data_IF_439390003166
#
_entry.id   IF_439390003166
#
_cell.length_a   1.000
_cell.length_b   1.000
_cell.length_c   1.000
_cell.angle_alpha   90.00
_cell.angle_beta   90.00
_cell.angle_gamma   90.00
#
_symmetry.space_group_name_H-M   'P 1'
#
loop_
_entity.id
_entity.type
_entity.pdbx_description
1 polymer ?
#
# COMPACT_ATOMS: atom_id res chain seq x y z
N UNK A 1 2.33 8.97 -10.21
CA UNK A 1 1.81 8.79 -9.34
C UNK A 1 2.20 8.88 -8.29
N UNK A 2 1.42 9.48 -7.15
CA UNK A 2 1.51 9.66 -5.68
C UNK A 2 1.59 8.27 -5.36
N UNK A 3 2.49 8.25 -3.90
CA UNK A 3 2.64 7.39 -2.93
C UNK A 3 1.73 6.84 -2.56
N UNK A 4 0.84 5.73 -2.54
CA UNK A 4 0.05 5.04 -1.54
C UNK A 4 0.45 4.77 -0.05
N UNK A 5 1.62 5.13 0.34
CA UNK A 5 2.00 4.84 1.50
C UNK A 5 0.83 5.25 2.86
N UNK A 6 0.59 4.16 3.94
CA UNK A 6 -0.57 4.79 5.05
C UNK A 6 -0.19 3.68 6.15
N UNK A 7 -0.04 4.57 7.02
CA UNK A 7 0.46 4.43 8.24
C UNK A 7 -1.39 3.10 9.03
N UNK A 8 -2.43 3.79 8.75
CA UNK A 8 -3.60 2.86 9.21
C UNK A 8 -3.93 1.90 8.06
N UNK A 9 -5.16 0.99 7.95
CA UNK A 9 -5.99 0.19 7.35
C UNK A 9 -7.28 0.88 7.09
N UNK A 10 -7.35 0.77 5.55
CA UNK A 10 -8.26 2.06 4.63
C UNK A 10 -9.36 1.29 3.90
N UNK A 11 -10.59 0.88 4.73
CA UNK A 11 -11.48 -0.16 3.84
C UNK A 11 -12.64 0.99 3.08
N UNK A 12 -12.92 0.08 1.45
CA UNK A 12 -13.32 0.52 0.99
C UNK A 12 -15.05 0.60 1.70
N UNK A 13 -15.86 1.90 1.32
CA UNK A 13 -17.36 1.12 1.33
C UNK A 13 -18.26 1.35 0.15
N UNK A 14 -19.09 0.54 -0.08
CA UNK A 14 -20.29 0.80 -0.74
C UNK A 14 -20.57 2.39 -1.40
N UNK A 15 -20.00 3.23 -0.99
CA UNK A 15 -19.91 4.55 -1.56
C UNK A 15 -19.30 5.03 -2.56
N UNK A 16 -17.79 4.22 -3.07
CA UNK A 16 -17.28 4.34 -4.08
C UNK A 16 -18.23 3.91 -5.24
N UNK A 17 -18.65 3.03 -5.18
CA UNK A 17 -19.43 2.35 -6.11
C UNK A 17 -21.24 3.42 -6.43
N UNK A 18 -21.00 4.30 -6.20
CA UNK A 18 -22.67 5.38 -6.04
C UNK A 18 -23.12 5.37 -7.78
N UNK A 19 -23.61 6.25 -7.84
CA UNK A 19 -23.67 6.91 -9.54
C UNK A 19 -22.99 7.21 -10.20
N UNK A 20 -22.06 8.07 -9.14
CA UNK A 20 -20.30 8.81 -9.63
C UNK A 20 -19.56 7.77 -9.90
N UNK A 21 -19.70 6.48 -9.16
CA UNK A 21 -19.20 5.47 -8.77
C UNK A 21 -19.12 4.98 -10.44
N UNK A 22 -20.14 4.41 -11.05
CA UNK A 22 -20.30 3.76 -12.07
C UNK A 22 -20.25 4.49 -13.04
N UNK A 23 -20.32 5.67 -13.76
CA UNK A 23 -20.07 6.75 -14.77
C UNK A 23 -18.41 7.15 -15.01
N UNK A 24 -17.62 7.05 -14.36
CA UNK A 24 -15.98 7.49 -14.00
C UNK A 24 -15.23 6.68 -14.69
N UNK A 25 -15.82 5.99 -16.11
CA UNK A 25 -13.95 5.25 -16.82
C UNK A 25 -13.72 6.38 -17.95
N UNK A 26 -12.77 6.60 -18.39
CA UNK A 26 -12.15 7.55 -19.21
C UNK A 26 -12.44 7.03 -20.69
N UNK A 27 -13.52 6.34 -21.12
CA UNK A 27 -13.76 5.68 -22.14
C UNK A 27 -15.58 5.52 -21.92
N UNK A 28 -15.97 5.94 -20.97
CA UNK A 28 -17.97 6.06 -21.02
C UNK A 28 -18.41 4.59 -20.92
N UNK A 29 -17.67 4.38 -20.69
CA UNK A 29 -18.22 2.60 -19.99
C UNK A 29 -18.74 2.78 -18.78
N UNK A 30 -20.28 2.33 -19.03
CA UNK A 30 -21.26 1.92 -17.50
C UNK A 30 -20.77 1.05 -17.10
N UNK A 31 -20.50 0.91 -15.33
CA UNK A 31 -20.06 -0.14 -14.71
C UNK A 31 -21.42 -0.25 -14.20
N UNK A 32 -21.54 -1.71 -14.05
CA UNK A 32 -22.79 -1.92 -12.92
C UNK A 32 -22.05 -2.11 -11.17
N UNK A 33 -23.23 -1.87 -10.56
CA UNK A 33 -23.06 -1.91 -8.80
C UNK A 33 -21.53 -3.24 -8.71
N UNK A 34 -22.18 -3.90 -9.00
CA UNK A 34 -21.33 -5.93 -8.85
C UNK A 34 -20.32 -5.94 -9.59
N UNK A 35 -20.02 -5.46 -10.99
CA UNK A 35 -18.42 -5.01 -11.36
C UNK A 35 -17.70 -3.95 -10.99
N UNK A 36 -18.74 -3.10 -10.27
CA UNK A 36 -17.86 -2.51 -9.13
C UNK A 36 -17.15 -2.85 -8.04
N UNK A 37 -17.82 -3.88 -7.43
CA UNK A 37 -18.03 -4.32 -6.40
C UNK A 37 -16.25 -5.73 -6.23
N UNK A 38 -16.67 -6.26 -7.67
CA UNK A 38 -15.86 -7.12 -7.94
C UNK A 38 -14.41 -6.60 -7.96
N UNK A 39 -14.39 -5.55 -9.01
CA UNK A 39 -12.96 -4.43 -9.62
C UNK A 39 -12.34 -4.47 -8.33
N UNK A 40 -12.89 -3.87 -6.98
CA UNK A 40 -12.33 -3.47 -5.79
C UNK A 40 -11.97 -4.40 -4.51
N UNK A 41 -13.06 -5.83 -4.83
CA UNK A 41 -12.33 -6.68 -3.99
C UNK A 41 -13.74 -6.52 -2.67
N UNK A 42 -14.32 -6.22 -3.16
CA UNK A 42 -15.31 -6.28 -1.84
C UNK A 42 -15.66 -4.28 -1.34
N UNK A 43 -16.31 -4.39 -0.39
CA UNK A 43 -16.50 -3.35 0.61
C UNK A 43 -17.77 -3.83 1.39
N UNK A 44 -17.54 -2.66 2.60
CA UNK A 44 -18.57 -2.50 4.00
C UNK A 44 -19.51 -1.70 3.65
N UNK A 45 -20.96 -2.16 3.68
CA UNK A 45 -22.19 -1.14 3.57
C UNK A 45 -22.06 -0.33 4.10
N UNK A 46 -21.93 1.22 3.73
CA UNK A 46 -22.14 2.60 4.14
C UNK A 46 -23.01 2.78 5.77
N UNK A 47 -24.42 2.47 5.12
CA UNK A 47 -25.51 2.48 6.00
C UNK A 47 -25.17 1.74 7.61
N UNK A 48 -24.25 1.42 7.83
CA UNK A 48 -23.88 0.51 9.09
C UNK A 48 -22.35 0.93 10.01
N UNK A 49 -22.43 2.16 9.51
CA UNK A 49 -20.79 2.98 9.86
C UNK A 49 -20.98 4.34 10.47
N UNK A 50 -20.36 4.81 11.41
CA UNK A 50 -21.01 6.04 11.70
C UNK A 50 -19.89 7.16 11.23
N UNK A 51 -20.24 8.11 10.83
CA UNK A 51 -19.26 9.14 10.87
C UNK A 51 -18.13 10.10 12.14
N UNK A 52 -17.13 9.88 11.42
CA UNK A 52 -16.07 10.07 12.30
C UNK A 52 -16.02 11.43 12.82
N UNK A 53 -15.74 11.70 14.12
CA UNK A 53 -15.26 12.83 15.16
C UNK A 53 -14.05 13.49 14.73
N UNK A 54 -14.47 15.17 14.84
CA UNK A 54 -13.25 15.39 14.37
C UNK A 54 -11.91 15.27 14.82
N UNK A 55 -11.38 14.97 16.34
CA UNK A 55 -10.47 14.33 16.50
C UNK A 55 -9.87 12.97 15.93
N UNK A 56 -10.64 12.24 15.38
CA UNK A 56 -10.62 10.80 14.61
C UNK A 56 -9.68 11.08 13.09
N UNK A 57 -10.87 12.16 12.94
CA UNK A 57 -10.11 12.62 11.22
C UNK A 57 -9.01 13.36 11.08
N UNK A 58 -8.63 14.08 12.10
CA UNK A 58 -7.11 15.14 12.38
C UNK A 58 -6.25 13.48 12.76
N UNK A 59 -6.29 12.57 13.25
CA UNK A 59 -5.57 11.68 13.94
C UNK A 59 -5.42 10.63 12.25
N UNK A 60 -6.51 10.73 11.90
CA UNK A 60 -5.96 9.96 10.61
C UNK A 60 -5.39 10.34 9.19
N UNK A 61 -5.71 11.94 9.64
CA UNK A 61 -4.87 12.29 8.42
C UNK A 61 -3.64 12.87 8.59
N UNK A 62 -3.48 13.17 10.20
CA UNK A 62 -1.79 12.90 10.58
C UNK A 62 -0.96 11.98 10.24
N UNK A 63 -1.49 10.51 10.58
CA UNK A 63 -1.21 9.52 10.43
C UNK A 63 -1.08 9.30 8.77
N UNK A 64 -1.88 9.58 7.47
CA UNK A 64 -1.75 9.52 6.43
C UNK A 64 -2.06 10.68 5.61
N UNK A 65 -0.33 11.60 5.72
CA UNK A 65 -0.17 12.84 5.04
C UNK A 65 -0.34 12.84 3.38
N UNK A 66 -0.12 11.69 2.96
CA UNK A 66 -0.20 10.63 1.16
C UNK A 66 -1.35 10.50 0.95
N UNK A 67 -1.92 9.79 2.12
CA UNK A 67 -3.60 9.59 1.32
C UNK A 67 -4.24 10.85 1.26
N UNK A 68 -4.19 11.77 2.24
CA UNK A 68 -5.00 13.07 2.43
C UNK A 68 -4.43 14.15 0.72
N UNK A 69 -3.34 13.86 0.92
CA UNK A 69 -2.97 14.80 -0.59
C UNK A 69 -3.42 14.01 -2.09
N UNK A 70 -3.78 13.26 -1.99
CA UNK A 70 -4.22 12.53 -3.28
C UNK A 70 -5.49 12.88 -3.54
N UNK A 71 -6.14 12.75 -2.46
CA UNK A 71 -7.93 12.51 -1.87
C UNK A 71 -8.51 14.23 -2.15
N UNK A 72 -7.33 15.40 -1.80
CA UNK A 72 -7.90 16.40 -1.94
C UNK A 72 -8.56 17.09 -2.96
N UNK A 73 -8.11 16.60 -4.15
CA UNK A 73 -9.39 17.06 -5.58
C UNK A 73 -10.63 16.35 -5.63
N UNK A 74 -10.82 15.91 -4.83
CA UNK A 74 -12.12 14.76 -4.75
C UNK A 74 -12.75 15.10 -3.57
N UNK A 75 -11.94 15.51 -2.41
CA UNK A 75 -12.83 15.85 -0.87
C UNK A 75 -11.79 16.43 0.23
N UNK A 76 -12.67 17.38 0.21
CA UNK A 76 -11.46 18.19 1.09
C UNK A 76 -11.33 17.58 3.04
N UNK A 77 -12.33 16.63 3.17
CA UNK A 77 -12.58 15.80 3.93
C UNK A 77 -12.16 13.78 3.86
N UNK A 78 -10.79 13.76 3.61
CA UNK A 78 -10.64 11.97 3.09
C UNK A 78 -11.17 11.06 4.16
N UNK A 79 -11.47 11.19 5.70
CA UNK A 79 -11.83 10.38 6.28
C UNK A 79 -13.02 10.90 7.43
N UNK A 80 -13.87 11.07 6.10
CA UNK A 80 -15.35 11.49 6.55
C UNK A 80 -16.33 10.10 7.45
N UNK A 81 -15.41 8.70 7.57
CA UNK A 81 -15.85 7.88 8.60
C UNK A 81 -14.61 7.17 8.49
N UNK A 82 -15.10 6.49 9.68
CA UNK A 82 -14.15 5.44 10.18
C UNK A 82 -14.74 4.88 11.53
N UNK A 83 -13.95 3.89 11.79
CA UNK A 83 -14.51 2.98 12.58
C UNK A 83 -14.03 1.84 13.42
N UNK A 84 -14.11 2.14 14.34
CA UNK A 84 -13.06 0.71 15.20
C UNK A 84 -13.52 -0.32 15.13
N UNK A 85 -12.60 -1.14 14.57
CA UNK A 85 -13.21 -2.92 13.45
C UNK A 85 -12.10 -4.14 14.00
N UNK A 86 -12.94 -4.80 13.91
CA UNK A 86 -12.25 -6.30 14.52
C UNK A 86 -11.34 -6.88 12.99
N UNK A 87 -9.72 -6.92 12.67
CA UNK A 87 -8.95 -7.43 11.66
C UNK A 87 -8.97 -8.95 12.48
N UNK A 88 -9.69 -9.98 11.65
CA UNK A 88 -9.45 -11.41 11.76
C UNK A 88 -8.03 -11.81 11.13
N UNK A 89 -7.32 -12.28 11.99
CA UNK A 89 -6.29 -12.95 11.48
C UNK A 89 -6.09 -14.36 12.15
N UNK A 90 -6.32 -15.12 10.81
CA UNK A 90 -6.85 -16.64 11.39
C UNK A 90 -7.50 -16.78 12.93
N UNK A 91 -6.88 -17.14 13.76
CA UNK A 91 -7.44 -17.31 15.21
C UNK A 91 -7.89 -16.24 16.28
N UNK A 92 -6.99 -15.41 15.43
CA UNK A 92 -7.01 -14.03 16.52
C UNK A 92 -7.78 -13.19 16.14
N UNK A 93 -8.16 -12.53 16.87
CA UNK A 93 -8.65 -10.64 16.50
C UNK A 93 -8.05 -9.69 17.08
N UNK A 94 -8.23 -8.95 16.11
CA UNK A 94 -7.62 -7.11 16.32
C UNK A 94 -8.55 -5.89 16.73
N UNK A 95 -9.20 -5.33 17.32
CA UNK A 95 -10.04 -4.50 17.21
C UNK A 95 -9.22 -3.05 16.84
N UNK A 96 -9.29 -2.30 16.06
CA UNK A 96 -8.28 -1.19 15.68
C UNK A 96 -9.01 -0.22 14.96
N UNK A 97 -8.67 1.38 14.42
CA UNK A 97 -9.13 1.90 13.97
C UNK A 97 -8.74 1.96 12.97
N UNK A 98 -10.21 2.36 11.92
CA UNK A 98 -10.15 1.50 10.30
C UNK A 98 -10.81 3.43 9.64
N UNK A 99 -9.70 3.88 8.91
CA UNK A 99 -9.79 5.04 8.05
C UNK A 99 -10.92 4.63 6.68
N UNK A 100 -12.30 5.14 6.44
CA UNK A 100 -13.42 4.48 5.63
C UNK A 100 -13.01 5.12 4.75
N UNK A 101 -12.93 4.60 3.11
CA UNK A 101 -12.53 5.64 2.07
C UNK A 101 -14.45 5.16 0.92
N UNK A 102 -14.87 6.30 1.11
CA UNK A 102 -16.30 6.66 0.72
C UNK A 102 -15.92 7.27 -0.55
N UNK A 103 -15.00 8.24 -1.18
CA UNK A 103 -14.95 8.64 -2.53
C UNK A 103 -13.57 8.26 -3.26
N UNK A 104 -13.21 8.98 -4.03
CA UNK A 104 -11.63 8.57 -5.15
C UNK A 104 -12.21 6.89 -6.24
N UNK A 105 -12.98 7.60 -7.07
CA UNK A 105 -13.61 6.93 -8.25
C UNK A 105 -11.73 5.81 -8.76
N UNK A 106 -10.82 6.66 -8.74
CA UNK A 106 -9.84 6.22 -9.30
C UNK A 106 -9.24 4.70 -8.40
N UNK A 107 -9.45 5.00 -7.42
CA UNK A 107 -9.04 4.06 -6.20
C UNK A 107 -9.42 2.47 -6.59
N UNK A 108 -8.52 1.77 -6.68
CA UNK A 108 -9.19 0.42 -7.45
C UNK A 108 -8.95 -0.88 -5.90
N UNK A 109 -8.39 -0.46 -5.11
CA UNK A 109 -8.37 -1.14 -3.58
C UNK A 109 -8.34 -0.71 -2.43
N UNK A 110 -8.66 -1.31 -1.11
CA UNK A 110 -8.38 -0.96 0.61
C UNK A 110 -6.85 -1.58 0.40
N UNK A 111 -6.43 -0.10 1.81
CA UNK A 111 -4.95 -0.55 1.99
C UNK A 111 -4.68 -1.03 3.47
N UNK A 112 -3.75 -1.96 3.42
CA UNK A 112 -3.08 -2.46 4.54
C UNK A 112 -2.37 -1.56 5.22
N UNK A 113 -2.35 -1.06 6.44
CA UNK A 113 -1.60 0.06 6.99
C UNK A 113 0.32 -0.69 7.55
N UNK A 114 0.85 -0.16 6.11
CA UNK A 114 2.64 -1.22 6.94
C UNK A 114 3.41 -0.30 6.73
N UNK A 115 3.42 0.92 6.74
CA UNK A 115 4.59 2.35 7.34
C UNK A 115 4.43 2.36 8.32
N UNK A 116 5.62 3.03 8.65
CA UNK A 116 6.76 3.53 9.60
C UNK A 116 6.04 3.31 10.98
N UNK A 117 4.91 3.93 10.97
CA UNK A 117 4.31 4.06 12.28
C UNK A 117 2.75 3.51 12.11
N UNK A 118 2.86 1.93 11.58
CA UNK A 118 1.72 1.43 11.23
C UNK A 118 0.93 1.25 12.43
N UNK A 119 -0.37 1.38 12.43
CA UNK A 119 -1.52 1.31 13.60
C UNK A 119 -1.92 -0.61 14.22
N UNK A 120 -1.64 -1.26 12.33
CA UNK A 120 -1.96 -2.42 12.67
C UNK A 120 -0.76 -3.05 13.44
N UNK A 121 0.48 -2.59 13.03
CA UNK A 121 1.52 -4.01 13.33
C UNK A 121 2.12 -3.27 14.98
N UNK A 122 1.47 -2.21 15.40
CA UNK A 122 1.43 -1.38 16.50
C UNK A 122 0.22 -2.34 17.39
N UNK A 123 -0.57 -2.36 17.14
CA UNK A 123 -1.76 -3.19 18.00
C UNK A 123 -1.70 -5.22 18.17
N UNK A 124 -0.80 -5.31 17.02
CA UNK A 124 -0.18 -6.45 17.21
C UNK A 124 1.10 -6.88 18.14
N UNK A 125 1.80 -5.71 17.89
CA UNK A 125 2.72 -5.59 18.98
C UNK A 125 2.15 -5.67 20.70
N UNK A 126 1.23 -4.68 21.05
CA UNK A 126 0.59 -4.01 22.06
C UNK A 126 0.05 -5.61 22.76
N UNK A 127 -0.68 -6.16 21.83
CA UNK A 127 -1.30 -7.84 22.08
C UNK A 127 -0.64 -8.68 22.52
N UNK A 128 0.40 -8.54 21.88
CA UNK A 128 1.60 -9.54 22.06
C UNK A 128 1.90 -10.99 21.02
N UNK A 129 1.02 -10.32 19.94
CA UNK A 129 1.01 -11.12 18.87
C UNK A 129 1.96 -11.27 18.06
N UNK A 130 2.72 -10.35 17.89
CA UNK A 130 4.24 -10.22 17.61
C UNK A 130 5.33 -10.17 17.86
N UNK A 131 6.56 -10.22 17.73
CA UNK A 131 7.74 -10.62 18.32
C UNK A 131 8.11 -9.13 17.85
N UNK A 132 7.65 -7.76 16.90
CA UNK A 132 8.71 -6.79 16.22
C UNK A 132 7.69 -6.51 15.54
N UNK A 133 7.77 -4.88 15.09
CA UNK A 133 6.94 -4.08 14.82
C UNK A 133 7.12 -4.06 13.51
N UNK A 134 7.17 -4.92 12.64
CA UNK A 134 8.36 -5.26 11.24
C UNK A 134 7.25 -6.56 10.41
N UNK A 135 7.13 -6.51 9.19
CA UNK A 135 6.94 -7.14 8.21
C UNK A 135 8.25 -7.56 7.39
N UNK A 136 7.65 -8.59 6.67
CA UNK A 136 7.92 -8.99 5.25
C UNK A 136 7.71 -9.52 4.27
N UNK A 137 7.72 -9.51 3.02
CA UNK A 137 6.75 -9.33 1.99
C UNK A 137 7.75 -10.54 1.05
N UNK A 138 7.59 -12.01 0.58
CA UNK A 138 7.76 -12.66 -0.25
C UNK A 138 6.51 -12.48 -1.63
N UNK A 139 6.91 -11.50 -2.93
CA UNK A 139 5.68 -11.83 -3.94
C UNK A 139 5.59 -12.71 -3.97
N UNK A 140 6.08 -13.82 -4.53
CA UNK A 140 6.04 -15.20 -4.67
C UNK A 140 6.73 -15.04 -6.29
N UNK A 141 5.62 -15.90 -7.27
CA UNK A 141 6.00 -15.96 -8.52
C UNK A 141 4.72 -16.20 -9.78
N UNK A 142 4.62 -14.53 -10.27
CA UNK A 142 3.88 -15.05 -11.79
C UNK A 142 4.04 -16.18 -13.02
N UNK A 143 5.23 -16.68 -13.23
CA UNK A 143 5.63 -17.16 -13.76
C UNK A 143 4.87 -18.30 -14.05
N UNK A 144 4.43 -18.65 -15.28
CA UNK A 144 4.01 -19.76 -15.84
C UNK A 144 4.12 -21.22 -15.75
N UNK A 145 6.01 -21.04 -16.24
CA UNK A 145 6.50 -22.44 -15.65
C UNK A 145 6.89 -22.63 -14.14
N UNK A 146 6.61 -22.05 -13.54
CA UNK A 146 6.79 -22.31 -12.32
C UNK A 146 6.10 -21.25 -11.28
N UNK A 147 4.78 -21.05 -11.30
CA UNK A 147 4.08 -20.32 -10.30
C UNK A 147 4.10 -20.68 -8.96
N UNK A 148 4.68 -19.99 -8.01
CA UNK A 148 4.51 -19.76 -6.80
C UNK A 148 4.07 -18.58 -5.71
N UNK A 149 2.78 -19.34 -4.83
CA UNK A 149 2.36 -18.34 -3.64
C UNK A 149 3.51 -17.65 -2.75
N UNK A 150 3.24 -16.12 -2.96
CA UNK A 150 4.00 -15.27 -1.74
C UNK A 150 3.34 -15.22 -0.75
N UNK A 151 3.98 -14.87 0.16
CA UNK A 151 3.65 -14.77 1.66
C UNK A 151 3.84 -13.34 2.48
N UNK A 152 3.09 -12.63 3.03
CA UNK A 152 3.53 -11.52 3.99
C UNK A 152 3.41 -12.26 5.33
N UNK A 153 4.17 -11.92 6.32
CA UNK A 153 5.05 -12.33 7.65
C UNK A 153 4.66 -10.68 8.40
N UNK A 154 3.84 -10.96 8.90
CA UNK A 154 3.82 -9.75 10.46
C UNK A 154 5.16 -10.31 11.76
N UNK A 155 5.78 -9.39 12.34
CA UNK A 155 6.55 -9.50 13.40
C UNK A 155 8.05 -10.08 13.21
N UNK A 156 8.06 -10.47 12.27
CA UNK A 156 9.35 -11.16 11.16
C UNK A 156 9.41 -11.47 9.89
N UNK A 157 10.22 -12.19 9.54
CA UNK A 157 9.86 -13.03 8.04
C UNK A 157 10.32 -14.11 8.28
N UNK A 158 10.12 -15.34 7.01
CA UNK A 158 10.04 -16.39 6.92
C UNK A 158 11.80 -16.96 6.40
N UNK A 159 12.80 -17.71 7.02
CA UNK A 159 13.80 -17.88 6.78
C UNK A 159 14.01 -18.69 5.79
N UNK A 160 12.87 -20.06 5.12
CA UNK A 160 12.83 -20.77 4.55
C UNK A 160 12.80 -19.93 2.90
N UNK A 161 12.29 -18.84 2.32
CA UNK A 161 12.12 -18.00 1.71
C UNK A 161 13.49 -17.35 1.35
N UNK A 162 14.76 -17.51 2.18
CA UNK A 162 15.59 -16.78 1.92
C UNK A 162 16.61 -17.32 1.12
N UNK A 163 17.75 -17.00 0.10
CA UNK A 163 18.94 -17.90 0.14
C UNK A 163 19.42 -16.12 0.09
N UNK A 164 20.48 -16.83 1.06
CA UNK A 164 22.14 -15.67 1.43
C UNK A 164 21.77 -15.27 2.61
N UNK A 165 22.76 -14.05 3.24
CA UNK A 165 22.96 -12.79 3.83
C UNK A 165 21.58 -11.83 3.82
N UNK A 166 22.12 -11.00 4.61
CA UNK A 166 20.77 -9.90 4.73
C UNK A 166 21.91 -8.61 3.82
N UNK A 167 20.89 -7.38 3.37
CA UNK A 167 21.37 -6.63 3.30
C UNK A 167 20.41 -5.20 3.82
N UNK A 168 20.87 -4.32 4.26
CA UNK A 168 20.20 -3.69 5.13
C UNK A 168 20.05 -2.10 4.91
N UNK A 169 19.67 -1.47 4.85
CA UNK A 169 19.61 -0.02 4.57
C UNK A 169 18.88 0.47 5.21
N UNK A 170 19.31 1.63 6.20
CA UNK A 170 18.56 2.64 6.45
C UNK A 170 17.36 3.38 6.53
N UNK A 171 16.63 3.12 7.40
CA UNK A 171 15.45 4.08 6.25
C UNK A 171 15.64 5.86 6.63
N UNK A 172 15.72 6.53 5.73
CA UNK A 172 15.97 8.35 5.97
C UNK A 172 15.28 8.62 6.84
N UNK A 173 15.45 9.52 7.70
CA UNK A 173 15.08 10.73 8.65
C UNK A 173 14.06 11.29 7.65
N UNK A 174 14.48 11.88 6.61
CA UNK A 174 13.59 12.62 5.23
C UNK A 174 13.10 11.22 4.83
N UNK A 175 12.02 10.77 4.52
CA UNK A 175 11.15 9.92 3.98
C UNK A 175 10.44 10.66 2.64
N UNK A 176 11.11 11.56 2.40
CA UNK A 176 10.50 12.58 1.66
C UNK A 176 11.27 12.96 0.02
N UNK A 177 10.96 11.59 -1.39
CA UNK A 177 11.47 11.44 -2.63
C UNK A 177 10.57 12.55 -3.28
N UNK A 178 11.39 13.62 -4.54
CA UNK A 178 10.38 14.32 -5.25
C UNK A 178 9.23 14.54 -4.43
N UNK A 179 9.10 15.27 -3.50
CA UNK A 179 7.92 16.05 -2.71
C UNK A 179 6.64 14.48 -2.47
N UNK A 180 7.28 13.32 -2.33
CA UNK A 180 6.30 11.97 -1.63
C UNK A 180 6.88 11.44 -0.78
N UNK A 181 5.99 11.01 0.05
CA UNK A 181 6.34 10.66 1.38
C UNK A 181 6.85 9.10 0.90
N UNK A 182 8.23 8.26 1.06
CA UNK A 182 9.05 7.29 0.33
C UNK A 182 9.50 6.71 2.01
N UNK A 183 9.17 5.94 2.50
CA UNK A 183 9.84 5.61 3.77
C UNK A 183 10.71 4.44 3.41
N UNK A 184 10.22 3.57 2.87
CA UNK A 184 11.03 2.94 2.33
C UNK A 184 12.10 2.98 0.58
N UNK A 185 12.61 4.58 0.74
CA UNK A 185 13.66 4.96 0.09
C UNK A 185 14.67 3.83 -0.23
N UNK A 186 15.32 3.67 -1.19
CA UNK A 186 16.66 3.41 -1.75
C UNK A 186 17.58 3.96 -2.56
N UNK A 187 18.81 4.22 -2.69
CA UNK A 187 19.78 4.39 -3.73
C UNK A 187 20.31 3.43 -4.46
N UNK A 188 19.57 3.56 -5.80
CA UNK A 188 20.57 2.28 -6.81
C UNK A 188 22.20 3.54 -7.15
N UNK A 189 23.36 2.76 -6.78
CA UNK A 189 24.28 2.95 -7.24
C UNK A 189 25.08 3.10 -8.63
N UNK A 190 24.70 1.86 -9.06
CA UNK A 190 24.50 1.16 -10.48
C UNK A 190 23.50 0.10 -11.09
N UNK A 191 22.99 0.10 -12.35
CA UNK A 191 22.47 -0.45 -12.77
C UNK A 191 23.26 -0.53 -14.37
N UNK A 192 23.35 -2.20 -14.78
CA UNK A 192 23.56 -2.42 -16.23
C UNK A 192 22.50 -3.40 -17.04
N UNK A 193 22.55 -3.27 -18.05
CA UNK A 193 21.42 -4.36 -18.75
C UNK A 193 22.40 -4.55 -20.22
N UNK A 194 22.52 -6.23 -20.56
CA UNK A 194 23.40 -6.37 -21.40
C UNK A 194 22.25 -7.09 -22.43
N UNK A 195 22.10 -6.15 -23.66
CA UNK A 195 21.45 -6.98 -24.89
C UNK A 195 22.30 -8.42 -25.25
N UNK A 196 21.35 -9.28 -25.65
CA UNK A 196 22.04 -9.93 -26.75
C UNK A 196 21.43 -9.80 -27.47
N UNK A 197 21.87 -8.74 -29.21
CA UNK A 197 21.36 -8.62 -30.28
C UNK A 197 21.27 -9.93 -31.30
N UNK A 198 20.85 -10.22 -31.78
CA UNK A 198 21.47 -11.45 -32.92
C UNK A 198 23.23 -11.75 -32.99
N UNK A 199 24.03 -12.14 -34.01
CA UNK A 199 25.40 -12.43 -34.07
C UNK A 199 25.81 -11.02 -33.75
N UNK A 200 25.51 -9.95 -33.47
CA UNK A 200 26.47 -8.72 -33.61
C UNK A 200 27.12 -8.60 -32.24
N UNK A 201 27.09 -9.88 -30.89
CA UNK A 201 27.65 -9.79 -29.65
C UNK A 201 26.75 -9.16 -28.97
N UNK A 202 27.01 -9.27 -27.41
CA UNK A 202 26.36 -8.59 -26.18
C UNK A 202 26.86 -7.46 -26.35
N UNK A 203 25.71 -6.26 -25.81
CA UNK A 203 26.09 -4.81 -25.97
C UNK A 203 25.10 -4.78 -24.50
N UNK A 204 26.16 -3.94 -23.62
CA UNK A 204 26.19 -3.24 -22.16
C UNK A 204 25.93 -2.23 -22.52
N UNK A 205 24.52 -1.28 -21.45
CA UNK A 205 24.09 -0.60 -21.29
C UNK A 205 23.83 -0.35 -19.83
N UNK A 206 24.13 0.92 -19.28
CA UNK A 206 25.04 1.32 -17.66
C UNK A 206 23.77 2.41 -17.26
N UNK A 207 22.19 2.77 -17.48
CA UNK A 207 21.47 3.87 -17.28
C UNK A 207 21.45 4.37 -16.12
N UNK A 208 22.06 3.52 -14.87
CA UNK A 208 22.54 4.24 -13.71
C UNK A 208 24.49 4.41 -13.23
N UNK A 209 25.07 5.27 -13.28
CA UNK A 209 26.43 5.07 -12.59
C UNK A 209 26.82 6.05 -11.51
N UNK A 210 27.59 4.72 -10.55
CA UNK A 210 28.17 5.58 -9.22
C UNK A 210 28.30 7.22 -8.80
N UNK A 211 28.61 8.13 -9.85
CA UNK A 211 28.48 9.54 -9.90
C UNK A 211 27.65 10.09 -10.11
N UNK A 212 26.46 9.42 -10.35
CA UNK A 212 24.78 9.96 -10.77
C UNK A 212 24.03 8.76 -10.06
N UNK A 213 23.84 8.58 -8.53
CA UNK A 213 22.98 7.42 -7.95
C UNK A 213 21.57 8.02 -8.11
N UNK A 214 20.46 6.92 -8.11
CA UNK A 214 19.33 7.18 -8.78
C UNK A 214 18.66 7.02 -7.34
N UNK A 215 17.75 7.86 -6.74
CA UNK A 215 16.80 7.72 -5.40
C UNK A 215 15.66 6.82 -6.10
N UNK A 216 15.47 5.86 -5.39
CA UNK A 216 14.05 5.36 -5.99
C UNK A 216 12.65 5.15 -4.03
N UNK A 217 12.00 4.74 -4.66
CA UNK A 217 10.93 3.96 -3.75
C UNK A 217 10.81 2.90 -4.01
N UNK A 218 10.63 2.14 -2.66
CA UNK A 218 9.77 0.62 -2.79
C UNK A 218 8.33 0.79 -1.88
N UNK A 219 7.68 0.51 -3.45
CA UNK A 219 6.00 0.65 -2.79
C UNK A 219 5.92 -0.50 -3.03
N UNK A 220 5.46 -1.51 -1.84
CA UNK A 220 4.67 -3.00 -1.40
C UNK A 220 3.57 -2.91 -1.67
#
# INVERSE_FOLDING_TARGET
MTSTVVNSTLIQTSDVCSYKGLNVTSNGVKMTPEQCRSRRGGYLMRNDLPVASSSVRTTLSNLNPGWVNITKNDTGTPFQHAEEMDLKIKDNSITMLQGLITQGQQHTMSHIGLAESSTLLQSLKDEGLIGARSWSLDSGSQSFAAPRNGSLVLGGYDASRLDGGWITFPIPESNLVRKRSCPLQVSITEMSFTVHVGRDGAKTKAPVKRDNPLVACIEP
#
